data_IF_361544923870
#
_entry.id   IF_361544923870
#
_cell.length_a   1.000
_cell.length_b   1.000
_cell.length_c   1.000
_cell.angle_alpha   90.00
_cell.angle_beta   90.00
_cell.angle_gamma   90.00
#
_symmetry.space_group_name_H-M   'P 1'
#
loop_
_entity.id
_entity.type
_entity.pdbx_description
1 polymer ?
#
# COMPACT_ATOMS: atom_id res chain seq x y z
N UNK A 1 21.10 -3.69 -20.19
CA UNK A 1 20.76 -3.64 -19.08
C UNK A 1 18.62 -3.79 -18.56
N UNK A 2 17.98 -3.79 -19.72
CA UNK A 2 16.65 -4.58 -19.66
C UNK A 2 16.70 -5.51 -19.17
N UNK A 3 17.46 -7.03 -19.55
CA UNK A 3 17.56 -8.06 -19.11
C UNK A 3 18.12 -8.43 -17.66
N UNK A 4 18.52 -7.70 -17.31
CA UNK A 4 19.19 -7.43 -15.61
C UNK A 4 17.70 -6.90 -15.01
N UNK A 5 17.11 -5.94 -15.36
CA UNK A 5 15.96 -5.62 -14.35
C UNK A 5 14.62 -6.16 -14.31
N UNK A 6 14.64 -6.88 -15.91
CA UNK A 6 14.01 -7.92 -15.66
C UNK A 6 13.69 -9.16 -14.82
N UNK A 7 15.19 -9.79 -14.64
CA UNK A 7 15.02 -10.98 -13.83
C UNK A 7 14.93 -10.60 -12.37
N UNK A 8 15.63 -9.47 -11.98
CA UNK A 8 15.31 -9.12 -10.63
C UNK A 8 13.88 -8.45 -10.50
N UNK A 9 13.08 -8.04 -11.06
CA UNK A 9 11.65 -8.11 -10.69
C UNK A 9 11.10 -9.27 -10.99
N UNK A 10 10.95 -10.00 -11.90
CA UNK A 10 10.37 -11.68 -11.77
C UNK A 10 11.18 -11.95 -10.36
N UNK A 11 12.78 -11.95 -10.19
CA UNK A 11 12.97 -13.21 -9.05
C UNK A 11 12.21 -12.25 -7.67
N UNK A 12 11.98 -10.46 -7.45
CA UNK A 12 11.21 -10.07 -6.98
C UNK A 12 9.93 -10.57 -6.41
N UNK A 13 9.04 -10.85 -7.48
CA UNK A 13 7.76 -10.98 -7.47
C UNK A 13 7.35 -12.53 -6.86
N UNK A 14 8.36 -13.77 -7.38
CA UNK A 14 8.34 -14.76 -7.13
C UNK A 14 8.66 -14.88 -5.44
N UNK A 15 9.70 -14.26 -5.33
CA UNK A 15 9.97 -13.95 -3.44
C UNK A 15 8.89 -13.46 -2.69
N UNK A 16 8.43 -12.71 -3.26
CA UNK A 16 7.12 -12.03 -2.76
C UNK A 16 5.82 -13.42 -2.33
N UNK A 17 5.90 -13.69 -3.80
CA UNK A 17 4.77 -14.35 -3.39
C UNK A 17 5.20 -16.13 -2.69
N UNK A 18 6.32 -16.33 -3.00
CA UNK A 18 7.10 -17.60 -1.59
C UNK A 18 6.27 -17.24 -0.38
N UNK A 19 6.67 -15.74 0.18
CA UNK A 19 6.64 -15.36 2.00
C UNK A 19 5.24 -15.14 1.72
N UNK A 20 4.31 -14.43 0.83
CA UNK A 20 3.26 -14.40 1.04
C UNK A 20 2.10 -15.46 1.30
N UNK A 21 2.90 -16.71 0.28
CA UNK A 21 2.05 -17.95 0.30
C UNK A 21 2.19 -19.11 1.43
N UNK A 22 3.24 -18.46 2.43
CA UNK A 22 4.49 -19.11 3.87
C UNK A 22 3.36 -18.23 4.86
N UNK A 23 3.05 -16.88 4.65
CA UNK A 23 2.47 -15.89 5.24
C UNK A 23 0.85 -16.27 5.26
N UNK A 24 0.28 -17.22 4.64
CA UNK A 24 -1.04 -17.29 3.97
C UNK A 24 -1.47 -18.17 4.86
N UNK A 25 -0.28 -19.47 4.64
CA UNK A 25 -0.20 -20.81 5.42
C UNK A 25 -0.27 -20.63 6.97
N UNK A 26 0.57 -19.97 7.45
CA UNK A 26 1.01 -20.02 8.91
C UNK A 26 -0.20 -19.20 9.63
N UNK A 27 -1.03 -17.92 8.95
CA UNK A 27 -1.71 -16.65 9.42
C UNK A 27 -3.20 -17.07 9.13
N UNK A 28 -3.33 -18.42 7.93
CA UNK A 28 -4.29 -18.49 7.33
C UNK A 28 -5.08 -17.40 6.14
N UNK A 29 -5.06 -17.55 5.22
CA UNK A 29 -5.30 -16.40 4.19
C UNK A 29 -6.53 -15.71 4.50
N UNK A 30 -7.65 -16.04 5.10
CA UNK A 30 -8.56 -15.07 5.57
C UNK A 30 -8.51 -13.90 6.62
N UNK A 31 -7.19 -14.85 7.75
CA UNK A 31 -7.07 -13.61 8.90
C UNK A 31 -6.05 -12.59 8.01
N UNK A 32 -4.98 -12.88 7.40
CA UNK A 32 -4.14 -12.06 6.97
C UNK A 32 -4.79 -10.80 5.81
N UNK A 33 -5.58 -11.29 5.07
CA UNK A 33 -6.35 -10.50 4.73
C UNK A 33 -7.82 -9.35 5.39
N UNK A 34 -8.23 -9.71 6.24
CA UNK A 34 -8.81 -9.02 7.39
C UNK A 34 -8.14 -7.90 7.95
N UNK A 35 -6.64 -8.73 8.74
CA UNK A 35 -6.17 -7.89 9.31
C UNK A 35 -5.41 -6.44 8.33
N UNK A 36 -4.87 -7.25 6.90
CA UNK A 36 -4.17 -5.93 6.14
C UNK A 36 -5.02 -5.07 5.61
N UNK A 37 -6.20 -5.40 5.33
CA UNK A 37 -7.56 -4.77 4.85
C UNK A 37 -7.61 -3.73 5.58
N UNK A 38 -8.32 -4.48 7.04
CA UNK A 38 -8.72 -3.20 7.76
C UNK A 38 -8.03 -2.10 8.34
N UNK A 39 -6.49 -3.06 8.38
CA UNK A 39 -5.31 -1.72 9.05
C UNK A 39 -5.08 -0.83 7.80
N UNK A 40 -5.26 -0.88 6.64
CA UNK A 40 -5.24 0.24 5.52
C UNK A 40 -6.63 0.93 6.11
N UNK A 41 -7.66 0.64 6.20
CA UNK A 41 -8.55 1.40 6.29
C UNK A 41 -8.63 2.09 7.59
N UNK A 42 -8.05 1.57 8.41
CA UNK A 42 -7.79 2.77 9.79
C UNK A 42 -6.82 3.96 8.97
N UNK A 43 -5.56 3.36 8.54
CA UNK A 43 -4.66 4.66 8.18
C UNK A 43 -5.35 5.15 7.29
N UNK A 44 -6.20 4.92 6.58
CA UNK A 44 -6.73 5.95 5.48
C UNK A 44 -7.71 6.99 6.57
N UNK A 45 -8.65 6.40 7.10
CA UNK A 45 -9.46 7.52 7.90
C UNK A 45 -8.86 7.76 9.03
N UNK A 46 -7.75 7.51 9.31
CA UNK A 46 -6.64 8.56 10.17
C UNK A 46 -6.22 9.46 9.83
N UNK A 47 -5.47 9.36 8.52
CA UNK A 47 -5.25 10.29 7.81
C UNK A 47 -6.03 11.75 7.24
N UNK A 48 -7.23 10.93 6.70
CA UNK A 48 -8.28 12.05 6.07
C UNK A 48 -8.69 12.37 7.64
N UNK A 49 -8.55 12.01 8.76
CA UNK A 49 -9.18 13.05 10.15
C UNK A 49 -7.59 13.73 10.47
N UNK A 50 -6.64 13.67 10.37
CA UNK A 50 -5.39 14.22 10.58
C UNK A 50 -5.39 15.12 9.97
N UNK A 51 -5.39 15.21 9.14
CA UNK A 51 -5.22 16.40 7.81
C UNK A 51 -6.45 16.70 7.20
N UNK A 52 -7.21 17.11 7.86
CA UNK A 52 -8.64 17.76 7.62
C UNK A 52 -8.35 19.21 6.54
N UNK A 53 -7.81 19.53 6.15
CA UNK A 53 -6.47 20.98 5.28
C UNK A 53 -6.28 20.39 3.93
N UNK A 54 -5.73 19.26 3.99
CA UNK A 54 -5.64 18.14 2.93
C UNK A 54 -7.00 17.68 1.73
N UNK A 55 -7.83 17.79 3.28
CA UNK A 55 -9.31 16.99 2.77
C UNK A 55 -10.09 18.04 1.76
N UNK A 56 -10.20 19.03 2.15
CA UNK A 56 -10.75 20.48 1.68
C UNK A 56 -10.07 21.35 0.56
N UNK A 57 -9.13 20.50 0.17
CA UNK A 57 -8.28 21.46 -1.36
C UNK A 57 -8.92 21.06 -2.10
N UNK A 58 -9.70 21.37 -2.81
CA UNK A 58 -10.87 21.35 -4.08
C UNK A 58 -10.39 21.94 -5.19
N UNK A 59 -9.23 22.72 -5.29
CA UNK A 59 -8.43 23.12 -6.11
C UNK A 59 -7.05 23.58 -5.87
N UNK A 60 -6.14 23.18 -7.15
CA UNK A 60 -4.86 23.51 -7.11
C UNK A 60 -4.44 24.99 -7.20
N UNK A 61 -5.13 25.74 -7.40
CA UNK A 61 -5.40 27.30 -7.42
C UNK A 61 -4.55 27.87 -6.12
N UNK A 62 -5.42 27.39 -4.96
CA UNK A 62 -4.92 28.17 -3.55
C UNK A 62 -3.28 27.80 -2.95
N UNK A 63 -2.61 26.80 -3.85
CA UNK A 63 -1.46 26.70 -3.43
C UNK A 63 -0.49 27.69 -4.02
N UNK A 64 -0.88 28.39 -5.02
CA UNK A 64 -0.13 29.95 -5.36
C UNK A 64 -0.56 31.11 -4.93
N UNK A 65 -0.01 31.25 -3.62
CA UNK A 65 0.39 32.71 -3.08
C UNK A 65 1.23 32.96 -3.10
N UNK A 66 1.54 33.74 -4.19
CA UNK A 66 2.70 34.65 -4.08
C UNK A 66 4.20 34.46 -4.89
#
# INVERSE_FOLDING_TARGET
>A
VLAVESVFIGASNELGAAESGVTAALFGLVGAILFGGVGTLLVVVLWWRLFPTLRSVDRFEDIRAT
#
